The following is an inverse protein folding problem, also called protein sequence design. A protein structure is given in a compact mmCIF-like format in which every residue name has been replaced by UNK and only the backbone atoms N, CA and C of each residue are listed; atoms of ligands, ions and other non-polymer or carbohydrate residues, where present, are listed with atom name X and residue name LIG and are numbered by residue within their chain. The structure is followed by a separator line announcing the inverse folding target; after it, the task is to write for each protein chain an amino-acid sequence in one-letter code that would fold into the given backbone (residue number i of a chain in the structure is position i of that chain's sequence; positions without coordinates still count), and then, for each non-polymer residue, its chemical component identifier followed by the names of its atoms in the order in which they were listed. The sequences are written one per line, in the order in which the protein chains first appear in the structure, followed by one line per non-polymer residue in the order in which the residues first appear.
data_IF_324423552362
#
_entry.id   IF_324423552362
#
_cell.length_a   1.000
_cell.length_b   1.000
_cell.length_c   1.000
_cell.angle_alpha   90.00
_cell.angle_beta   90.00
_cell.angle_gamma   90.00
#
_symmetry.space_group_name_H-M   'P 1'
#
loop_
_entity.id
_entity.type
_entity.pdbx_description
1 polymer ?
#
# COMPACT_ATOMS: atom_id res chain seq x y z
N UNK A 1 21.68 -49.99 71.62
CA UNK A 1 20.79 -49.14 71.46
C UNK A 1 21.61 -48.28 70.42
N UNK A 2 20.78 -47.98 68.99
CA UNK A 2 22.06 -47.62 67.92
C UNK A 2 20.98 -46.25 67.64
N UNK A 3 21.33 -45.61 66.71
CA UNK A 3 20.01 -44.48 66.64
C UNK A 3 19.99 -44.61 65.21
N UNK A 4 18.31 -44.31 65.10
CA UNK A 4 17.71 -44.23 63.69
C UNK A 4 17.96 -42.98 62.86
N UNK A 5 18.70 -43.15 61.97
CA UNK A 5 18.56 -42.31 61.09
C UNK A 5 17.55 -41.97 59.97
N UNK A 6 17.11 -40.74 59.73
CA UNK A 6 15.91 -40.34 58.68
C UNK A 6 15.76 -40.24 57.76
N UNK A 7 15.45 -41.23 57.14
CA UNK A 7 15.93 -40.97 55.44
C UNK A 7 15.00 -39.73 54.90
N UNK A 8 15.75 -39.24 54.30
CA UNK A 8 15.02 -37.53 53.53
C UNK A 8 14.70 -39.02 52.37
N UNK A 9 13.05 -38.10 52.17
CA UNK A 9 12.23 -38.17 51.26
C UNK A 9 12.64 -36.99 50.35
N UNK A 10 12.76 -37.33 49.05
CA UNK A 10 13.30 -36.17 47.98
C UNK A 10 11.85 -35.41 47.85
N UNK A 11 12.11 -33.51 47.62
CA UNK A 11 10.83 -32.84 47.63
C UNK A 11 10.14 -33.12 46.38
N UNK A 12 8.66 -33.35 46.59
CA UNK A 12 8.31 -33.45 45.54
C UNK A 12 7.36 -32.54 44.69
N UNK A 13 8.55 -32.59 43.64
CA UNK A 13 8.69 -32.40 41.95
C UNK A 13 6.94 -32.05 41.75
N UNK A 14 6.02 -31.33 42.33
CA UNK A 14 5.24 -30.64 41.59
C UNK A 14 5.08 -29.52 41.22
N UNK A 15 5.31 -29.23 40.24
CA UNK A 15 4.99 -27.48 39.71
C UNK A 15 5.38 -27.48 38.25
N UNK A 16 5.85 -28.31 37.66
CA UNK A 16 5.46 -29.05 36.10
C UNK A 16 4.26 -28.30 36.05
N UNK A 17 3.59 -27.20 35.66
CA UNK A 17 2.23 -26.80 35.14
C UNK A 17 2.10 -27.33 33.62
N UNK A 18 1.65 -28.20 33.30
CA UNK A 18 1.78 -28.27 31.63
C UNK A 18 0.28 -27.71 31.63
N UNK A 19 0.64 -26.33 31.19
CA UNK A 19 -0.41 -25.99 30.63
C UNK A 19 -1.22 -26.76 29.33
N UNK A 20 -2.58 -26.42 29.37
CA UNK A 20 -3.15 -27.17 28.20
C UNK A 20 -2.67 -26.70 26.94
N UNK A 21 -1.99 -27.35 25.99
CA UNK A 21 -1.69 -27.37 24.82
C UNK A 21 -2.94 -26.76 24.14
N UNK A 22 -3.45 -25.64 24.14
CA UNK A 22 -5.01 -25.46 23.05
C UNK A 22 -4.50 -25.90 21.20
N UNK A 23 -4.14 -26.86 21.26
CA UNK A 23 -4.02 -27.34 19.99
C UNK A 23 -5.22 -27.13 19.03
N UNK A 24 -6.21 -27.06 19.65
CA UNK A 24 -7.60 -27.02 18.22
C UNK A 24 -7.60 -25.16 18.64
N UNK A 25 -7.18 -24.75 18.89
CA UNK A 25 -7.12 -23.05 18.35
C UNK A 25 -5.86 -22.76 17.66
N UNK A 26 -4.71 -23.24 17.63
CA UNK A 26 -3.79 -23.17 16.48
C UNK A 26 -4.29 -23.96 15.22
N UNK A 27 -4.72 -25.35 15.35
CA UNK A 27 -4.72 -25.59 13.79
C UNK A 27 -5.85 -25.18 13.04
N UNK A 28 -6.78 -24.21 13.73
CA UNK A 28 -7.94 -23.30 12.85
C UNK A 28 -7.23 -22.08 12.80
N UNK A 29 -6.54 -21.27 13.11
CA UNK A 29 -5.50 -20.12 13.39
C UNK A 29 -4.67 -20.28 11.71
N UNK A 30 -3.76 -21.90 11.98
CA UNK A 30 -2.95 -22.05 10.62
C UNK A 30 -3.75 -22.03 9.24
N UNK A 31 -5.11 -22.74 9.43
CA UNK A 31 -5.82 -22.71 7.84
C UNK A 31 -6.33 -21.20 7.67
N UNK A 32 -6.25 -20.30 7.99
CA UNK A 32 -6.42 -18.77 7.83
C UNK A 32 -5.21 -18.09 7.43
N UNK A 33 -4.02 -18.44 7.50
CA UNK A 33 -2.58 -18.46 7.22
C UNK A 33 -3.32 -18.06 5.47
N UNK A 34 -3.47 -17.11 5.12
CA UNK A 34 -3.63 -17.23 3.54
C UNK A 34 -1.68 -17.00 3.03
N UNK A 35 -1.68 -17.24 1.91
CA UNK A 35 -0.20 -17.12 1.00
C UNK A 35 -0.46 -15.29 1.15
N UNK A 36 -1.16 -14.60 0.72
CA UNK A 36 -0.98 -13.07 1.22
C UNK A 36 -0.48 -12.44 2.68
N UNK A 37 -0.65 -13.59 3.56
CA UNK A 37 -0.55 -13.08 4.73
C UNK A 37 1.15 -13.70 5.00
N UNK A 38 1.78 -14.40 4.72
CA UNK A 38 3.06 -14.63 5.25
C UNK A 38 4.38 -14.60 4.65
N UNK A 39 5.41 -14.09 5.43
CA UNK A 39 6.38 -13.54 5.45
C UNK A 39 7.60 -14.19 4.39
N UNK A 40 8.07 -13.57 3.58
CA UNK A 40 8.97 -14.06 2.21
C UNK A 40 10.59 -13.33 2.50
N UNK A 41 10.65 -12.20 3.00
CA UNK A 41 11.52 -11.56 3.34
C UNK A 41 12.57 -10.94 2.13
N UNK A 42 11.69 -10.90 1.18
CA UNK A 42 11.93 -10.26 0.07
C UNK A 42 11.34 -9.00 -0.80
N UNK A 43 10.15 -9.49 -0.89
CA UNK A 43 8.98 -8.21 -1.01
C UNK A 43 8.06 -7.61 -0.53
N UNK A 44 7.98 -8.18 0.96
CA UNK A 44 6.98 -8.04 2.41
C UNK A 44 7.98 -7.36 3.68
N UNK A 45 7.65 -6.97 4.14
CA UNK A 45 8.18 -6.73 5.92
C UNK A 45 7.66 -7.12 6.88
N UNK A 46 8.23 -7.66 7.92
CA UNK A 46 7.94 -8.22 8.68
C UNK A 46 7.22 -7.31 9.63
N UNK A 47 7.49 -6.69 10.08
CA UNK A 47 6.03 -5.66 11.16
C UNK A 47 5.14 -5.14 10.50
N UNK A 48 4.93 -5.62 9.36
CA UNK A 48 3.19 -5.27 8.48
C UNK A 48 2.99 -6.73 8.90
N UNK A 49 3.29 -8.07 8.62
CA UNK A 49 3.18 -9.60 8.84
C UNK A 49 2.84 -9.85 9.96
N UNK A 50 3.59 -9.28 10.95
CA UNK A 50 3.41 -9.20 12.26
C UNK A 50 2.18 -8.64 12.86
N UNK A 51 1.83 -7.32 12.17
CA UNK A 51 0.16 -6.69 12.33
C UNK A 51 -1.10 -7.70 12.32
N UNK A 52 -0.54 -8.60 11.22
CA UNK A 52 -1.67 -9.90 10.74
C UNK A 52 -1.42 -10.76 11.77
N UNK A 53 -0.20 -11.48 11.77
CA UNK A 53 -0.34 -12.44 12.69
C UNK A 53 -0.96 -12.30 14.35
N UNK A 54 -0.47 -10.58 15.11
CA UNK A 54 -1.31 -10.62 16.07
C UNK A 54 -2.46 -10.56 16.16
N UNK A 55 -3.16 -9.82 15.35
CA UNK A 55 -4.32 -9.52 14.61
C UNK A 55 -5.12 -11.40 14.76
N UNK A 56 -4.75 -12.38 14.40
CA UNK A 56 -4.99 -13.55 14.01
C UNK A 56 -4.97 -14.24 15.36
N UNK A 57 -3.40 -14.11 16.37
CA UNK A 57 -3.50 -15.00 17.72
C UNK A 57 -4.27 -13.86 18.61
N UNK A 58 -4.80 -12.94 18.40
CA UNK A 58 -5.76 -12.56 19.36
C UNK A 58 -7.31 -13.00 19.11
N UNK A 59 -7.58 -13.34 17.72
CA UNK A 59 -8.94 -13.64 17.21
C UNK A 59 -9.23 -15.52 17.31
N UNK A 60 -8.19 -15.55 17.54
CA UNK A 60 -7.82 -17.25 18.18
C UNK A 60 -7.58 -17.63 19.54
N UNK A 61 -7.18 -16.59 20.33
CA UNK A 61 -7.15 -16.85 21.49
C UNK A 61 -5.56 -17.66 21.89
N UNK A 62 -4.98 -16.82 21.01
CA UNK A 62 -3.15 -17.65 21.00
C UNK A 62 -2.60 -16.52 22.11
N UNK A 63 -1.87 -16.25 23.16
CA UNK A 63 -1.02 -16.59 24.05
C UNK A 63 0.20 -16.02 23.80
N UNK A 64 0.72 -14.80 24.11
CA UNK A 64 2.02 -14.60 23.67
C UNK A 64 3.71 -15.79 24.29
N UNK A 65 2.86 -16.28 25.11
CA UNK A 65 3.67 -17.94 25.66
C UNK A 65 3.81 -18.77 24.33
N UNK A 66 2.83 -18.27 23.38
CA UNK A 66 2.33 -19.51 21.86
C UNK A 66 2.84 -18.98 21.19
N UNK A 67 3.12 -17.25 21.08
CA UNK A 67 3.84 -16.94 19.98
C UNK A 67 4.89 -17.85 19.12
N UNK A 68 5.96 -18.23 19.99
CA UNK A 68 7.04 -19.32 19.22
C UNK A 68 6.58 -20.22 18.44
N UNK A 69 5.45 -20.95 19.32
CA UNK A 69 4.72 -22.21 18.41
C UNK A 69 3.89 -22.00 17.41
N UNK A 70 3.75 -20.47 17.00
CA UNK A 70 2.79 -20.64 15.86
C UNK A 70 3.47 -19.20 14.64
N UNK A 71 4.47 -18.93 15.11
CA UNK A 71 5.49 -18.36 13.62
C UNK A 71 6.13 -18.66 12.46
N UNK A 72 6.31 -19.61 12.84
CA UNK A 72 6.97 -20.76 11.45
C UNK A 72 5.74 -20.60 10.60
N UNK A 73 4.98 -20.56 10.99
CA UNK A 73 3.33 -20.84 9.91
C UNK A 73 3.19 -19.22 9.02
N UNK A 74 3.70 -18.26 9.62
CA UNK A 74 3.81 -16.91 8.88
C UNK A 74 4.88 -16.98 8.19
N UNK A 75 5.78 -17.81 7.99
CA UNK A 75 7.12 -17.67 7.11
C UNK A 75 6.66 -18.72 5.96
N UNK A 76 7.35 -18.02 4.73
CA UNK A 76 7.55 -19.12 3.59
C UNK A 76 9.01 -18.61 2.97
N UNK A 77 9.09 -19.72 1.99
CA UNK A 77 9.87 -20.08 1.07
C UNK A 77 11.27 -19.54 1.91
N UNK A 78 12.48 -18.76 1.33
CA UNK A 78 13.46 -18.68 1.98
C UNK A 78 13.79 -18.04 3.40
N UNK A 79 12.92 -17.71 4.46
CA UNK A 79 12.96 -17.37 5.46
C UNK A 79 12.23 -17.92 6.30
N UNK A 80 11.46 -19.21 5.89
CA UNK A 80 10.70 -20.33 6.43
C UNK A 80 12.18 -21.19 6.91
N UNK A 81 12.91 -21.58 5.72
CA UNK A 81 14.30 -22.38 5.60
C UNK A 81 15.62 -21.89 6.82
N UNK A 82 15.80 -20.89 6.50
CA UNK A 82 16.49 -19.93 7.56
C UNK A 82 15.99 -19.81 8.98
N UNK A 83 14.84 -20.01 8.78
CA UNK A 83 14.66 -20.05 10.46
C UNK A 83 14.49 -21.38 11.46
N UNK A 84 14.22 -22.54 10.42
CA UNK A 84 14.97 -23.92 11.22
C UNK A 84 15.92 -24.10 11.11
N UNK A 85 17.02 -24.00 9.89
CA UNK A 85 18.55 -24.17 10.13
C UNK A 85 19.27 -23.15 11.08
N UNK A 86 18.53 -21.84 11.13
CA UNK A 86 19.84 -20.88 11.71
C UNK A 86 18.87 -20.56 13.41
N UNK A 87 17.44 -20.65 13.68
CA UNK A 87 16.99 -19.69 14.65
C UNK A 87 16.04 -20.81 15.71
N UNK A 88 15.69 -21.61 14.98
CA UNK A 88 15.24 -22.83 16.19
C UNK A 88 15.79 -23.43 16.75
N UNK A 89 14.90 -24.00 18.21
CA UNK A 89 15.90 -24.91 19.11
C UNK A 89 17.08 -23.89 20.24
N UNK A 90 17.23 -22.91 19.30
CA UNK A 90 18.33 -22.12 20.31
C UNK A 90 17.64 -21.45 21.28
N UNK A 91 16.66 -21.19 21.73
CA UNK A 91 16.57 -20.81 23.09
C UNK A 91 15.89 -19.44 23.38
N UNK A 92 16.22 -19.01 22.05
CA UNK A 92 15.62 -17.59 21.55
C UNK A 92 14.29 -16.82 21.59
N UNK A 93 14.45 -16.03 22.31
CA UNK A 93 12.55 -15.32 22.75
C UNK A 93 12.03 -14.54 21.27
N UNK A 94 10.77 -14.59 21.17
CA UNK A 94 10.07 -14.29 19.90
C UNK A 94 10.86 -12.83 19.37
N UNK A 95 10.92 -12.19 20.07
CA UNK A 95 11.73 -10.95 20.07
C UNK A 95 12.90 -10.93 19.06
N UNK A 96 13.76 -11.62 19.94
CA UNK A 96 14.97 -11.91 19.74
C UNK A 96 14.84 -12.41 17.89
N UNK A 97 14.37 -13.57 17.56
CA UNK A 97 13.91 -14.54 16.17
C UNK A 97 13.32 -13.10 15.47
N UNK A 98 12.39 -12.06 15.62
CA UNK A 98 12.24 -11.28 14.99
C UNK A 98 13.11 -10.44 14.47
N UNK A 99 14.31 -10.26 15.66
CA UNK A 99 15.45 -9.07 15.53
C UNK A 99 16.14 -9.71 14.38
N UNK A 100 16.81 -11.18 14.55
CA UNK A 100 17.68 -11.47 13.59
C UNK A 100 17.02 -12.09 12.10
N UNK A 101 15.87 -11.82 11.80
CA UNK A 101 15.05 -12.00 10.57
C UNK A 101 15.02 -10.70 9.93
N UNK A 102 14.65 -9.68 10.47
CA UNK A 102 15.10 -8.38 9.95
C UNK A 102 16.26 -7.97 10.00
N UNK A 103 17.13 -8.52 10.73
CA UNK A 103 18.75 -8.11 10.26
C UNK A 103 19.86 -9.27 8.84
N UNK A 104 18.51 -10.05 8.81
CA UNK A 104 19.24 -11.23 7.81
C UNK A 104 18.23 -10.82 6.32
N UNK A 105 17.07 -10.38 6.83
CA UNK A 105 16.25 -9.83 5.14
C UNK A 105 15.92 -8.59 4.81
N UNK A 106 15.99 -7.77 5.89
CA UNK A 106 15.55 -6.39 5.81
C UNK A 106 17.14 -5.49 5.85
N UNK A 107 17.62 -5.82 5.03
CA UNK A 107 19.30 -5.07 5.28
C UNK A 107 19.22 -3.89 4.96
N UNK A 108 20.32 -3.05 5.44
CA UNK A 108 20.50 -1.91 5.21
C UNK A 108 20.28 -1.12 3.48
N UNK A 109 21.15 -2.13 2.90
CA UNK A 109 21.14 -2.01 1.19
C UNK A 109 19.88 -2.26 0.69
N UNK A 110 18.64 -2.70 1.40
CA UNK A 110 17.22 -3.23 1.03
C UNK A 110 16.82 -2.25 1.58
N UNK A 111 16.96 -1.66 2.41
CA UNK A 111 15.94 -0.31 3.09
C UNK A 111 16.60 0.95 2.02
N UNK A 112 18.09 1.06 1.91
CA UNK A 112 17.98 2.04 0.59
C UNK A 112 17.63 1.68 -0.42
N UNK A 113 17.59 0.55 -1.15
CA UNK A 113 17.05 0.34 -2.53
C UNK A 113 15.50 0.63 -2.86
N UNK A 114 14.90 0.51 -1.33
CA UNK A 114 13.31 0.70 -1.18
C UNK A 114 13.06 2.04 -1.20
N UNK A 115 14.14 3.07 -0.74
CA UNK A 115 14.10 4.23 -0.38
C UNK A 115 14.45 5.55 -2.10
N UNK A 116 15.25 4.49 -2.68
CA UNK A 116 15.41 5.19 -3.31
C UNK A 116 14.08 4.99 -5.34
N UNK A 117 13.55 3.41 -4.52
CA UNK A 117 12.34 3.43 -5.49
C UNK A 117 11.50 4.32 -5.38
N UNK A 118 11.66 4.81 -3.92
CA UNK A 118 10.06 5.92 -3.26
C UNK A 118 10.67 7.28 -3.76
N UNK A 119 11.88 7.74 -4.03
CA UNK A 119 12.33 8.78 -4.62
C UNK A 119 11.97 8.73 -6.54
N UNK A 120 12.13 7.64 -7.31
CA UNK A 120 12.46 7.23 -8.17
C UNK A 120 10.24 7.17 -9.15
N UNK A 121 9.75 6.97 -8.24
CA UNK A 121 8.19 6.87 -8.60
C UNK A 121 7.94 7.94 -8.90
N UNK A 122 7.36 7.94 -10.43
CA UNK A 122 7.05 9.03 -10.84
C UNK A 122 5.25 8.74 -12.01
N UNK A 123 4.30 9.65 -11.89
CA UNK A 123 3.58 9.18 -12.88
C UNK A 123 3.77 9.25 -14.79
N UNK A 124 5.11 9.77 -14.83
CA UNK A 124 5.96 10.21 -16.08
C UNK A 124 6.50 8.42 -16.41
N UNK A 125 7.37 7.89 -15.21
CA UNK A 125 7.81 6.61 -15.68
C UNK A 125 6.54 5.52 -15.76
N UNK A 126 5.42 5.43 -14.96
CA UNK A 126 4.45 4.79 -15.22
C UNK A 126 3.63 5.13 -16.52
N UNK A 127 3.85 6.20 -17.21
CA UNK A 127 2.66 6.52 -18.92
C UNK A 127 4.09 5.80 -19.91
N UNK A 128 5.66 5.44 -19.41
CA UNK A 128 6.67 5.23 -20.54
C UNK A 128 6.43 3.80 -20.39
N UNK A 129 6.48 3.31 -19.41
CA UNK A 129 6.24 2.27 -19.35
C UNK A 129 4.48 1.30 -19.34
N UNK A 130 3.79 2.02 -19.61
CA UNK A 130 2.43 1.38 -19.94
C UNK A 130 1.72 2.75 -21.23
N UNK A 131 2.84 2.58 -22.08
CA UNK A 131 2.18 3.20 -23.30
C UNK A 131 0.56 3.29 -24.33
N UNK A 132 0.49 1.70 -23.91
CA UNK A 132 -1.15 1.35 -24.33
C UNK A 132 -2.29 2.15 -23.46
N UNK A 133 -1.54 2.50 -22.14
CA UNK A 133 -2.86 3.41 -21.13
C UNK A 133 -2.71 4.30 -21.49
N UNK A 134 -4.35 5.03 -20.68
CA UNK A 134 -4.63 6.34 -20.15
C UNK A 134 -3.73 7.15 -19.16
N UNK A 135 -3.34 8.07 -19.13
CA UNK A 135 -2.77 9.15 -18.12
C UNK A 135 -3.65 8.91 -17.18
N UNK A 136 -4.77 8.70 -16.79
CA UNK A 136 -5.56 8.23 -15.63
C UNK A 136 -5.28 6.86 -15.00
N UNK A 137 -5.53 5.81 -16.05
CA UNK A 137 -5.37 4.49 -15.80
C UNK A 137 -3.79 4.80 -15.07
N UNK A 138 -2.57 5.05 -15.60
CA UNK A 138 -1.71 5.14 -14.89
C UNK A 138 -1.04 5.53 -13.79
N UNK A 139 -1.93 7.14 -13.62
CA UNK A 139 -1.96 7.27 -12.14
C UNK A 139 -2.80 6.23 -11.23
N UNK A 140 -3.66 5.66 -11.50
CA UNK A 140 -4.69 4.78 -10.79
C UNK A 140 -3.56 3.40 -9.92
N UNK A 141 -2.24 2.90 -11.00
CA UNK A 141 -1.18 2.38 -11.09
C UNK A 141 -0.49 2.45 -9.80
N UNK A 142 0.09 4.14 -10.14
CA UNK A 142 1.49 4.66 -9.19
C UNK A 142 0.28 4.65 -7.61
N UNK A 143 -0.24 5.10 -7.78
CA UNK A 143 -1.15 5.20 -6.19
C UNK A 143 -0.54 3.87 -5.24
N UNK A 144 -1.25 2.78 -5.57
CA UNK A 144 -1.11 1.38 -4.64
C UNK A 144 0.40 1.31 -5.25
N UNK A 145 1.05 1.84 -5.72
CA UNK A 145 2.61 1.37 -5.83
C UNK A 145 3.39 1.86 -4.87
N UNK A 146 2.71 3.55 -4.53
CA UNK A 146 3.22 3.92 -3.85
C UNK A 146 2.96 3.80 -2.12
N UNK A 147 1.69 3.45 -2.36
CA UNK A 147 0.96 2.85 -1.05
C UNK A 147 1.89 1.78 -0.47
N UNK A 148 2.30 0.86 -1.72
CA UNK A 148 3.12 -0.29 -1.12
C UNK A 148 4.18 -0.23 -0.34
N UNK A 149 4.91 0.83 -1.47
CA UNK A 149 6.55 0.92 -0.82
C UNK A 149 6.42 2.14 0.07
N UNK A 150 5.53 2.44 1.11
CA UNK A 150 5.39 3.43 2.07
C UNK A 150 5.74 2.37 3.03
N UNK A 151 4.91 1.18 3.45
CA UNK A 151 5.02 0.22 4.09
C UNK A 151 6.63 -0.26 4.23
N UNK A 152 7.15 -0.21 3.51
CA UNK A 152 8.89 -0.64 4.00
C UNK A 152 9.46 0.68 4.06
N UNK A 153 9.30 1.62 4.51
CA UNK A 153 10.00 2.96 4.81
C UNK A 153 9.79 3.34 6.41
N UNK A 154 10.59 4.13 7.10
CA UNK A 154 10.67 4.50 8.38
C UNK A 154 9.65 5.23 8.87
N UNK A 155 8.97 5.67 9.76
CA UNK A 155 7.56 6.12 10.06
C UNK A 155 7.56 7.53 9.75
N UNK A 156 8.43 7.93 9.35
CA UNK A 156 8.25 9.64 9.10
C UNK A 156 8.14 9.67 7.65
N UNK A 157 7.93 8.79 6.81
CA UNK A 157 7.60 8.49 5.31
C UNK A 157 6.05 7.88 5.23
N UNK A 158 5.62 7.42 6.83
CA UNK A 158 4.14 6.92 6.77
C UNK A 158 3.36 7.47 6.91
N UNK A 159 3.80 8.59 6.81
CA UNK A 159 2.14 9.92 7.52
C UNK A 159 1.39 10.30 6.53
N UNK A 160 0.53 11.10 6.42
CA UNK A 160 -0.03 11.99 5.39
C UNK A 160 0.42 12.63 4.62
N UNK A 161 1.23 13.40 5.40
CA UNK A 161 1.91 14.78 4.95
C UNK A 161 2.86 14.02 3.79
N UNK A 162 3.67 13.60 4.63
CA UNK A 162 5.03 13.00 3.48
C UNK A 162 4.54 11.76 2.26
N UNK A 163 3.17 11.50 1.96
CA UNK A 163 2.63 10.78 1.15
C UNK A 163 2.04 11.54 0.18
N UNK A 164 1.47 13.04 0.88
CA UNK A 164 1.10 13.84 -0.24
C UNK A 164 2.01 14.99 -1.06
N UNK A 165 3.63 15.24 0.14
CA UNK A 165 4.44 15.77 -0.40
C UNK A 165 5.11 14.63 -2.15
N UNK A 166 5.12 13.42 -1.59
CA UNK A 166 5.78 12.85 -2.63
C UNK A 166 4.61 12.76 -3.76
N UNK A 167 3.34 12.52 -3.66
CA UNK A 167 2.34 12.27 -4.51
C UNK A 167 2.65 13.84 -5.40
N UNK A 168 2.90 14.71 -4.88
CA UNK A 168 2.95 16.44 -5.97
C UNK A 168 4.20 15.84 -6.10
N UNK A 169 5.41 15.93 -5.97
CA UNK A 169 6.58 15.47 -6.46
C UNK A 169 6.45 14.75 -7.67
N UNK A 170 5.54 13.40 -7.57
CA UNK A 170 5.74 12.31 -8.59
C UNK A 170 5.10 12.28 -10.17
N UNK A 171 4.24 13.58 -9.51
CA UNK A 171 2.67 14.62 -10.50
C UNK A 171 3.60 15.47 -11.37
N UNK A 172 4.88 16.17 -11.16
CA UNK A 172 5.31 17.58 -11.31
C UNK A 172 5.06 17.65 -12.60
N UNK A 173 5.74 16.65 -13.47
CA UNK A 173 5.71 16.99 -14.96
C UNK A 173 4.77 16.24 -15.65
N UNK A 174 3.73 16.47 -14.91
CA UNK A 174 2.15 15.88 -15.88
C UNK A 174 1.51 17.05 -15.93
N UNK A 175 1.12 17.48 -17.77
CA UNK A 175 0.29 18.92 -17.92
C UNK A 175 -0.45 18.99 -17.42
N UNK A 176 -1.40 17.75 -17.05
CA UNK A 176 -2.66 18.61 -15.80
C UNK A 176 -2.27 19.15 -14.62
N UNK A 177 -1.07 18.66 -14.53
CA UNK A 177 -1.03 18.71 -12.30
C UNK A 177 -0.57 20.16 -12.48
N UNK A 178 -0.37 21.07 -12.82
CA UNK A 178 0.89 21.95 -12.17
C UNK A 178 0.15 23.12 -11.08
N UNK A 179 -1.08 23.18 -11.35
CA UNK A 179 -1.70 23.84 -10.65
C UNK A 179 -2.90 23.08 -9.53
N UNK A 180 -3.12 21.92 -9.95
CA UNK A 180 -3.80 21.07 -8.38
C UNK A 180 -2.74 20.64 -7.49
N UNK A 181 -1.37 20.42 -7.85
CA UNK A 181 -0.74 20.28 -7.17
C UNK A 181 0.08 20.82 -5.65
N UNK A 182 0.06 22.54 -6.60
CA UNK A 182 0.00 23.36 -5.62
C UNK A 182 -1.07 23.72 -4.89
N UNK A 183 -2.30 23.59 -4.96
CA UNK A 183 -3.24 23.56 -4.12
C UNK A 183 -3.41 23.00 -2.98
N UNK A 184 -3.80 23.42 -1.88
CA UNK A 184 -3.59 22.45 -0.36
C UNK A 184 -4.67 21.43 -0.46
N UNK A 185 -4.53 20.29 0.03
CA UNK A 185 -5.19 18.98 -0.02
C UNK A 185 -5.31 18.40 1.57
N UNK A 186 -6.76 18.64 2.19
CA UNK A 186 -6.66 18.12 3.46
C UNK A 186 -6.08 16.67 3.90
N UNK A 187 -6.72 16.18 3.25
CA UNK A 187 -5.64 14.79 2.53
C UNK A 187 -5.01 14.21 1.89
N UNK A 188 -4.01 13.15 1.66
CA UNK A 188 -3.74 12.22 0.53
C UNK A 188 -4.69 11.67 -0.38
N UNK A 189 -6.08 11.43 -0.02
CA UNK A 189 -7.03 10.70 -0.85
C UNK A 189 -7.60 11.81 -1.38
N UNK A 190 -7.73 13.08 -0.68
CA UNK A 190 -8.41 14.37 -1.22
C UNK A 190 -7.22 14.92 -2.65
N UNK A 191 -6.36 15.00 -2.65
CA UNK A 191 -5.11 15.51 -3.22
C UNK A 191 -5.27 14.37 -4.14
N UNK A 192 -5.16 12.67 -4.47
CA UNK A 192 -5.92 11.71 -5.33
C UNK A 192 -6.92 12.16 -6.25
N UNK A 193 -7.80 12.39 -5.33
CA UNK A 193 -9.30 13.15 -6.23
C UNK A 193 -9.06 14.46 -7.13
N UNK A 194 -8.36 15.42 -6.87
CA UNK A 194 -8.00 16.16 -7.71
C UNK A 194 -7.26 15.94 -8.94
N UNK A 195 -6.27 15.49 -8.93
CA UNK A 195 -5.41 14.85 -9.85
C UNK A 195 -6.35 14.06 -10.55
N UNK A 196 -6.90 13.27 -10.09
CA UNK A 196 -7.57 12.17 -11.25
C UNK A 196 -8.78 13.56 -11.98
N UNK A 197 -9.60 14.12 -11.41
CA UNK A 197 -10.20 15.09 -11.82
C UNK A 197 -9.35 16.08 -13.21
N UNK A 198 -8.13 16.89 -12.72
CA UNK A 198 -7.80 17.23 -13.20
C UNK A 198 -7.03 16.40 -14.53
N UNK A 199 -6.72 15.21 -14.30
CA UNK A 199 -6.64 14.78 -15.59
C UNK A 199 -7.45 14.32 -16.64
N UNK A 200 -8.88 13.76 -16.11
CA UNK A 200 -10.06 13.87 -16.44
C UNK A 200 -10.57 14.95 -17.33
N UNK A 201 -10.26 16.23 -16.91
CA UNK A 201 -10.84 17.16 -17.62
C UNK A 201 -9.89 17.72 -18.99
N UNK A 202 -8.53 17.32 -18.32
CA UNK A 202 -7.23 17.32 -19.55
C UNK A 202 -7.60 16.83 -20.72
N UNK A 203 -8.03 15.68 -20.52
CA UNK A 203 -8.33 14.48 -21.18
C UNK A 203 -9.58 15.29 -22.50
N UNK A 204 -10.51 14.88 -21.55
CA UNK A 204 -12.22 15.53 -22.54
C UNK A 204 -11.34 16.81 -23.37
N UNK A 205 -10.80 18.02 -23.01
CA UNK A 205 -10.25 19.11 -23.63
C UNK A 205 -9.42 18.88 -24.92
N UNK A 206 -8.77 17.54 -24.86
CA UNK A 206 -7.37 17.11 -25.62
C UNK A 206 -8.58 16.24 -27.12
N UNK A 207 -9.54 15.68 -26.19
CA UNK A 207 -10.69 15.11 -27.53
C UNK A 207 -11.28 16.25 -28.12
N UNK A 208 -11.78 16.99 -27.12
CA UNK A 208 -12.87 17.90 -28.28
C UNK A 208 -12.04 18.93 -28.91
N UNK A 209 -10.80 19.71 -28.55
CA UNK A 209 -10.19 19.76 -29.70
C UNK A 209 -9.68 18.91 -30.93
N UNK A 210 -8.89 17.87 -30.98
CA UNK A 210 -8.47 16.98 -31.97
C UNK A 210 -10.08 16.94 -32.82
N UNK A 211 -11.15 17.04 -32.19
CA UNK A 211 -12.34 16.44 -33.17
C UNK A 211 -12.99 17.98 -33.51
N UNK A 212 -12.53 18.97 -33.25
CA UNK A 212 -12.72 20.54 -33.90
C UNK A 212 -11.92 20.71 -35.12
N UNK A 213 -10.68 19.97 -34.41
CA UNK A 213 -9.57 20.39 -35.72
C UNK A 213 -9.55 19.16 -36.88
N UNK A 214 -10.07 18.06 -36.94
CA UNK A 214 -10.31 17.06 -37.73
C UNK A 214 -11.59 17.86 -38.38
N UNK A 215 -12.83 18.39 -37.75
CA UNK A 215 -14.15 18.50 -38.51
C UNK A 215 -13.71 20.36 -39.64
N UNK A 216 -12.10 20.84 -38.74
CA UNK A 216 -12.07 21.83 -40.03
C UNK A 216 -11.15 21.57 -41.32
N UNK A 217 -10.71 20.24 -41.12
CA UNK A 217 -9.51 19.73 -42.00
C UNK A 217 -10.27 19.04 -42.95
N UNK A 218 -11.72 18.31 -42.99
CA UNK A 218 -12.88 18.17 -43.47
C UNK A 218 -13.06 19.37 -44.01
N UNK A 219 -13.22 19.95 -43.85
CA UNK A 219 -14.45 21.07 -44.08
C UNK A 219 -13.24 22.21 -45.21
N UNK A 220 -12.14 22.17 -44.95
CA UNK A 220 -10.86 22.86 -45.93
C UNK A 220 -10.73 22.35 -46.89
N UNK A 221 -10.89 21.18 -47.29
CA UNK A 221 -10.71 20.33 -48.63
C UNK A 221 -11.94 20.41 -49.62
N UNK A 222 -12.69 21.42 -48.79
CA UNK A 222 -14.48 21.47 -49.87
C UNK A 222 -14.52 23.67 -49.65
N UNK A 223 -14.11 23.87 -50.82
CA UNK A 223 -14.09 25.21 -51.47
C UNK A 223 -13.63 26.66 -50.67
N UNK A 224 -13.00 27.35 -51.78
CA UNK A 224 -12.17 29.00 -52.05
C UNK A 224 -13.10 29.66 -51.54
N UNK A 225 -12.24 30.89 -50.66
CA UNK A 225 -12.40 31.36 -49.91
C UNK A 225 -13.56 32.78 -50.00
N UNK A 226 -14.85 32.84 -49.69
CA UNK A 226 -15.69 33.91 -49.50
C UNK A 226 -16.71 33.78 -48.61
N UNK A 227 -16.59 34.23 -47.11
CA UNK A 227 -16.67 34.94 -46.62
C UNK A 227 -16.72 35.48 -44.88
N UNK A 228 -15.82 36.91 -45.19
CA UNK A 228 -15.56 37.15 -43.48
C UNK A 228 -16.83 37.59 -42.91
N UNK A 229 -17.16 36.48 -41.69
CA UNK A 229 -18.43 36.98 -40.61
C UNK A 229 -17.94 36.57 -39.49
N UNK A 230 -17.88 38.08 -38.26
CA UNK A 230 -17.56 38.22 -37.55
C UNK A 230 -17.97 37.06 -36.67
N UNK A 231 -17.30 36.73 -35.78
CA UNK A 231 -17.61 35.91 -34.09
C UNK A 231 -17.52 36.67 -32.96
N UNK A 232 -18.51 37.63 -32.24
CA UNK A 232 -18.81 37.98 -31.16
C UNK A 232 -18.46 37.27 -30.04
N UNK A 233 -17.73 37.41 -29.28
CA UNK A 233 -17.54 36.43 -27.92
C UNK A 233 -18.77 37.01 -26.97
N UNK A 234 -19.71 36.33 -27.10
CA UNK A 234 -20.78 36.35 -25.58
C UNK A 234 -20.45 35.39 -24.50
N UNK A 235 -19.53 35.93 -23.33
CA UNK A 235 -19.25 35.37 -22.24
C UNK A 235 -20.39 34.75 -21.78
N UNK A 236 -21.16 33.52 -21.25
CA UNK A 236 -21.92 32.94 -20.33
C UNK A 236 -21.39 32.52 -18.68
N UNK A 237 -21.76 33.21 -18.13
CA UNK A 237 -20.96 32.75 -17.15
C UNK A 237 -20.78 31.45 -16.57
N UNK A 238 -20.17 31.01 -15.91
CA UNK A 238 -20.24 29.24 -15.42
C UNK A 238 -21.00 29.11 -14.35
N UNK A 239 -22.23 28.18 -14.48
CA UNK A 239 -23.02 27.29 -13.71
C UNK A 239 -22.23 26.46 -12.52
N UNK A 240 -22.09 27.01 -11.09
CA UNK A 240 -21.23 25.87 -9.94
C UNK A 240 -21.85 24.36 -9.98
N UNK A 241 -21.22 23.49 -10.66
CA UNK A 241 -21.04 21.94 -10.83
C UNK A 241 -20.94 21.38 -9.25
N UNK A 242 -21.72 20.61 -8.35
CA UNK A 242 -21.45 19.95 -7.14
C UNK A 242 -21.62 18.40 -7.32
N UNK A 243 -20.80 17.81 -6.97
CA UNK A 243 -20.27 16.35 -7.14
C UNK A 243 -20.47 15.68 -6.05
N UNK A 244 -21.43 14.62 -5.94
CA UNK A 244 -21.17 13.49 -4.48
C UNK A 244 -21.04 12.30 -5.03
N UNK A 245 -20.27 11.96 -4.50
CA UNK A 245 -19.60 9.98 -4.87
C UNK A 245 -20.92 9.53 -3.93
N UNK A 246 -21.38 8.36 -4.03
CA UNK A 246 -22.44 7.20 -3.55
C UNK A 246 -22.00 6.61 -3.39
N UNK A 247 -22.12 4.85 -2.80
CA UNK A 247 -21.21 4.06 -2.28
C UNK A 247 -21.06 3.27 -3.40
N UNK A 248 -21.47 3.48 -4.15
CA UNK A 248 -21.05 2.14 -5.85
C UNK A 248 -19.82 2.93 -6.33
N UNK A 249 -19.79 3.85 -6.43
CA UNK A 249 -18.69 5.05 -7.05
C UNK A 249 -18.86 5.37 -8.69
N UNK A 250 -19.83 5.03 -8.44
CA UNK A 250 -21.01 5.61 -9.81
C UNK A 250 -20.67 7.04 -9.35
N UNK A 251 -20.39 7.82 -10.31
CA UNK A 251 -20.91 9.55 -10.47
C UNK A 251 -22.23 10.11 -11.26
N UNK A 252 -22.80 10.56 -10.24
CA UNK A 252 -24.26 11.27 -10.76
C UNK A 252 -24.15 12.94 -10.64
N UNK A 253 -24.23 13.00 -11.95
CA UNK A 253 -24.45 14.47 -11.92
C UNK A 253 -25.59 15.44 -11.73
N UNK A 254 -26.01 16.01 -10.88
CA UNK A 254 -27.16 16.55 -10.73
C UNK A 254 -26.94 18.43 -10.96
N UNK A 255 -27.13 18.97 -11.37
CA UNK A 255 -27.63 20.35 -12.07
C UNK A 255 -28.61 21.05 -11.32
N UNK A 256 -28.01 21.95 -10.42
CA UNK A 256 -28.35 22.95 -9.23
C UNK A 256 -29.10 24.18 -9.99
N UNK A 257 -30.57 24.36 -10.38
CA UNK A 257 -31.08 25.95 -10.91
C UNK A 257 -30.54 26.71 -9.51
#
# INVERSE_FOLDING_TARGET
MDPVVPQHQPPNNRLYQEQPKNVNNLSNMFKLFKEQHKYNGITDFLDQKLKIFYDLCQNFGVHKQQFLIAFPAILKDEVHEYYYDNLAEQGLSFMEICSRLKMHFETEERKYEILNQWYDLSLVSHIRKNPELSTLACFQLLVPDMQKIRRGLDKEYQTDKAMKERLQLACRNIKACPIVILKPASSFEALCADICLSISIKSKFTQINNNFIMGQQLTYHGNNPKNLMNLTLETKTPHKMCYTLTDNFTLKIKTIN
#
